data_IF_059065419811
#
_entry.id   IF_059065419811
#
_cell.length_a   1.000
_cell.length_b   1.000
_cell.length_c   1.000
_cell.angle_alpha   90.00
_cell.angle_beta   90.00
_cell.angle_gamma   90.00
#
_symmetry.space_group_name_H-M   'P 1'
#
loop_
_entity.id
_entity.type
_entity.pdbx_description
1 polymer ?
#
# COMPACT_ATOMS: atom_id res chain seq x y z
N UNK A 1 -40.22 0.73 -13.57
CA UNK A 1 -40.43 -0.21 -12.30
C UNK A 1 -40.07 -1.37 -12.88
N UNK A 2 -38.85 -2.01 -12.94
CA UNK A 2 -37.93 -2.11 -11.52
C UNK A 2 -36.35 -2.14 -11.28
N UNK A 3 -36.01 -1.60 -10.22
CA UNK A 3 -34.76 -1.58 -9.60
C UNK A 3 -33.66 -2.20 -10.39
N UNK A 4 -32.65 -1.87 -10.87
CA UNK A 4 -31.38 -3.26 -11.18
C UNK A 4 -30.86 -2.78 -9.73
N UNK A 5 -30.55 -4.23 -8.89
CA UNK A 5 -30.60 -4.41 -7.89
C UNK A 5 -29.43 -5.01 -7.66
N UNK A 6 -28.55 -4.55 -6.97
CA UNK A 6 -27.52 -5.03 -6.24
C UNK A 6 -26.12 -5.59 -7.56
N UNK A 7 -25.01 -4.59 -7.25
CA UNK A 7 -23.50 -4.72 -7.03
C UNK A 7 -23.18 -4.46 -5.86
N UNK A 8 -23.22 -5.14 -4.54
CA UNK A 8 -22.82 -4.85 -3.39
C UNK A 8 -21.18 -4.75 -3.71
N UNK A 9 -20.48 -3.73 -3.50
CA UNK A 9 -18.98 -3.87 -3.78
C UNK A 9 -18.44 -4.99 -2.58
N UNK A 10 -17.97 -6.53 -3.17
CA UNK A 10 -17.47 -7.09 -2.31
C UNK A 10 -15.98 -6.71 -1.75
N UNK A 11 -16.41 -5.74 -0.52
CA UNK A 11 -14.99 -5.28 0.06
C UNK A 11 -14.00 -6.41 0.49
N UNK A 12 -12.82 -6.60 0.22
CA UNK A 12 -12.24 -7.34 0.33
C UNK A 12 -11.82 -8.96 -0.45
N UNK A 13 -11.89 -8.26 -1.86
CA UNK A 13 -10.92 -9.43 -2.44
C UNK A 13 -9.44 -9.57 -1.85
N UNK A 14 -9.17 -10.87 -1.16
CA UNK A 14 -8.38 -11.21 -0.69
C UNK A 14 -6.78 -10.64 -1.97
N UNK A 15 -6.59 -9.60 -2.11
CA UNK A 15 -5.22 -9.29 -2.85
C UNK A 15 -4.32 -10.23 -3.13
N UNK A 16 -4.41 -10.71 -4.17
CA UNK A 16 -3.06 -11.80 -4.20
C UNK A 16 -2.14 -11.00 -3.94
N UNK A 17 -0.76 -11.84 -3.59
CA UNK A 17 0.46 -11.27 -3.83
C UNK A 17 1.02 -10.85 -5.52
N UNK A 18 0.33 -11.51 -5.92
CA UNK A 18 0.54 -11.48 -7.41
C UNK A 18 0.41 -9.94 -7.79
N UNK A 19 -0.86 -9.59 -7.19
CA UNK A 19 -1.45 -7.79 -7.72
C UNK A 19 -0.64 -6.75 -7.14
N UNK A 20 -0.36 -7.02 -5.66
CA UNK A 20 0.64 -6.18 -5.46
C UNK A 20 2.11 -6.20 -6.10
N UNK A 21 2.90 -7.80 -6.51
CA UNK A 21 4.28 -7.73 -7.61
C UNK A 21 3.65 -7.23 -9.16
N UNK A 22 2.45 -6.73 -9.38
CA UNK A 22 1.72 -5.96 -10.62
C UNK A 22 2.27 -4.42 -10.64
N UNK A 23 2.20 -4.18 -9.16
CA UNK A 23 2.04 -2.52 -8.99
C UNK A 23 3.94 -1.66 -9.20
N UNK A 24 4.00 -2.96 -8.29
CA UNK A 24 5.74 -2.65 -7.96
C UNK A 24 6.48 -3.01 -9.54
N UNK A 25 6.09 -3.67 -10.48
CA UNK A 25 6.74 -3.97 -11.69
C UNK A 25 5.69 -2.52 -12.47
N UNK A 26 4.46 -2.34 -12.50
CA UNK A 26 4.04 -1.42 -13.14
C UNK A 26 4.52 0.25 -12.60
N UNK A 27 5.29 0.42 -11.39
CA UNK A 27 5.77 1.66 -10.74
C UNK A 27 7.18 1.86 -11.32
N UNK A 28 7.85 0.58 -11.95
CA UNK A 28 9.12 0.26 -12.64
C UNK A 28 10.13 -0.17 -11.43
N UNK A 29 9.66 -0.46 -9.89
CA UNK A 29 10.32 -0.96 -8.78
C UNK A 29 10.81 -2.40 -9.22
N UNK A 30 12.06 -2.57 -8.37
CA UNK A 30 12.27 -3.83 -8.47
C UNK A 30 11.58 -4.84 -7.02
N UNK A 31 11.53 -6.14 -7.56
CA UNK A 31 10.74 -6.53 -6.24
C UNK A 31 11.25 -7.23 -4.98
N UNK A 32 10.70 -7.29 -4.02
CA UNK A 32 11.59 -7.15 -2.63
C UNK A 32 10.59 -7.63 -1.74
N UNK A 33 10.80 -8.70 -0.84
CA UNK A 33 9.64 -8.45 0.75
C UNK A 33 9.31 -7.38 1.15
N UNK A 34 10.30 -6.58 1.56
CA UNK A 34 10.09 -5.48 2.49
C UNK A 34 9.35 -4.34 1.71
N UNK A 35 9.25 -4.21 0.24
CA UNK A 35 8.56 -3.69 -0.62
C UNK A 35 6.84 -4.32 -0.55
N UNK A 36 6.63 -5.69 -0.82
CA UNK A 36 5.61 -6.64 -0.71
C UNK A 36 4.88 -5.81 0.65
N UNK A 37 5.56 -6.16 1.64
CA UNK A 37 4.88 -5.64 3.01
C UNK A 37 4.45 -4.26 3.24
N UNK A 38 5.27 -3.79 2.88
CA UNK A 38 5.02 -2.27 2.89
C UNK A 38 3.26 -1.93 2.22
N UNK A 39 3.64 -2.37 0.51
CA UNK A 39 2.67 -2.18 0.08
C UNK A 39 1.06 -2.49 0.64
N UNK A 40 1.28 -4.25 1.08
CA UNK A 40 0.18 -4.67 2.17
C UNK A 40 0.06 -4.03 2.63
N UNK A 41 0.90 -3.39 4.17
CA UNK A 41 0.38 -2.54 5.18
C UNK A 41 -0.75 -1.59 4.88
N UNK A 42 -0.21 -1.43 3.52
CA UNK A 42 -0.37 0.38 2.97
C UNK A 42 -2.03 -0.12 2.40
N UNK A 43 -1.83 -1.60 1.75
CA UNK A 43 -3.73 -1.67 1.33
C UNK A 43 -4.90 -1.12 2.29
N UNK A 44 -4.50 -2.64 3.14
CA UNK A 44 -5.31 -1.79 4.97
C UNK A 44 -5.21 -0.45 5.45
N UNK A 45 -4.75 0.54 4.62
CA UNK A 45 -5.49 1.74 4.89
C UNK A 45 -5.91 2.12 4.35
N UNK A 46 -6.87 3.60 5.36
CA UNK A 46 -7.85 3.99 4.50
C UNK A 46 -7.31 4.75 3.87
N UNK A 47 -8.95 5.92 3.30
CA UNK A 47 -8.42 6.65 2.23
C UNK A 47 -7.77 8.09 2.71
N UNK A 48 -7.80 8.28 3.87
CA UNK A 48 -6.76 8.82 4.73
C UNK A 48 -5.36 8.32 4.80
N UNK A 49 -5.25 7.49 4.02
CA UNK A 49 -3.62 6.80 3.56
C UNK A 49 -2.93 6.40 5.49
N UNK A 50 -1.46 6.21 5.70
CA UNK A 50 -1.00 5.49 6.77
C UNK A 50 -0.41 6.52 7.76
N UNK A 51 0.22 7.11 8.48
CA UNK A 51 2.00 7.24 8.91
C UNK A 51 3.20 6.41 8.69
N UNK A 52 4.23 6.72 8.59
CA UNK A 52 5.00 6.57 8.81
C UNK A 52 5.97 5.47 9.56
N UNK A 53 5.00 5.95 11.09
CA UNK A 53 5.00 5.25 12.28
C UNK A 53 4.54 4.41 12.43
N UNK A 54 3.06 4.42 11.82
CA UNK A 54 2.05 3.54 12.13
C UNK A 54 2.22 1.88 11.14
N UNK A 55 2.92 2.98 9.81
CA UNK A 55 3.45 1.55 9.11
C UNK A 55 4.13 0.66 9.53
N UNK A 56 5.72 1.61 9.98
CA UNK A 56 6.54 0.62 10.78
C UNK A 56 6.50 0.21 11.56
N UNK A 57 5.33 0.34 12.60
CA UNK A 57 4.56 -0.72 13.82
C UNK A 57 3.50 -1.50 12.62
N UNK A 58 3.42 -1.78 11.60
CA UNK A 58 2.72 -2.54 11.28
C UNK A 58 3.33 -3.71 10.54
N UNK A 59 4.33 -3.53 10.05
CA UNK A 59 5.77 -4.28 9.51
C UNK A 59 6.42 -4.80 10.78
N UNK A 60 6.55 -4.24 12.18
CA UNK A 60 7.13 -5.04 13.23
C UNK A 60 6.15 -6.16 13.49
N UNK A 61 5.06 -5.64 13.58
CA UNK A 61 4.08 -6.81 13.74
C UNK A 61 3.94 -8.07 12.97
N UNK A 62 4.04 -7.35 11.77
CA UNK A 62 4.53 -8.60 10.58
C UNK A 62 5.60 -9.62 11.21
N UNK A 63 6.64 -9.11 11.85
CA UNK A 63 7.69 -9.88 12.10
C UNK A 63 8.86 -9.30 10.96
N UNK A 64 8.76 -8.10 10.50
CA UNK A 64 9.52 -7.60 9.46
C UNK A 64 10.16 -6.97 9.93
N UNK A 65 11.88 -6.99 9.80
CA UNK A 65 13.03 -6.17 10.39
C UNK A 65 13.34 -4.47 10.11
N UNK A 66 12.55 -4.43 9.59
CA UNK A 66 12.60 -3.05 8.82
C UNK A 66 12.91 -1.84 9.79
N UNK A 67 13.71 -0.83 10.17
CA UNK A 67 13.96 0.40 10.55
C UNK A 67 12.90 1.53 10.80
N UNK A 68 12.30 2.44 11.17
CA UNK A 68 11.69 3.17 10.89
C UNK A 68 12.55 4.44 9.35
N UNK A 69 13.40 4.30 9.66
CA UNK A 69 14.49 5.42 8.66
C UNK A 69 14.08 4.41 7.14
N UNK A 70 14.33 2.96 7.17
CA UNK A 70 14.18 2.13 6.13
C UNK A 70 12.72 2.41 5.58
N UNK A 71 11.45 2.47 6.13
CA UNK A 71 10.26 2.81 5.80
C UNK A 71 10.14 4.18 5.31
N UNK A 72 10.62 5.36 5.60
CA UNK A 72 10.63 6.60 5.16
C UNK A 72 11.36 6.63 4.05
N UNK A 73 12.99 5.76 3.71
CA UNK A 73 13.22 5.87 2.39
C UNK A 73 12.91 4.89 1.83
N UNK A 74 11.81 3.98 1.67
CA UNK A 74 11.03 3.59 0.84
C UNK A 74 9.77 3.76 0.22
N UNK A 75 9.30 4.04 1.41
CA UNK A 75 8.20 5.22 0.93
C UNK A 75 8.31 6.48 0.05
N UNK A 76 9.59 7.20 0.20
CA UNK A 76 9.85 8.25 -0.83
C UNK A 76 10.16 7.70 -1.89
N UNK A 77 10.81 6.44 -1.84
CA UNK A 77 10.77 5.81 -3.48
C UNK A 77 9.79 5.40 -4.26
N UNK A 78 8.90 4.73 -3.72
CA UNK A 78 7.36 4.64 -3.71
C UNK A 78 6.77 6.05 -4.51
N UNK A 79 6.79 6.91 -3.66
CA UNK A 79 6.82 8.03 -4.13
C UNK A 79 7.17 8.44 -5.27
N UNK A 80 8.57 8.43 -5.72
CA UNK A 80 8.67 8.39 -6.88
C UNK A 80 8.65 8.22 -8.13
N UNK A 81 8.24 6.82 -7.79
CA UNK A 81 7.86 6.02 -8.72
C UNK A 81 6.37 5.87 -9.06
N UNK A 82 5.52 6.53 -7.98
CA UNK A 82 4.22 7.25 -8.14
C UNK A 82 3.43 6.15 -7.97
N UNK A 83 3.71 4.84 -6.91
CA UNK A 83 2.79 4.12 -6.34
C UNK A 83 2.11 4.74 -5.36
N UNK A 84 2.84 5.63 -4.87
CA UNK A 84 2.60 6.10 -3.57
C UNK A 84 2.17 7.69 -3.08
N UNK A 85 1.32 8.54 -2.84
CA UNK A 85 1.08 9.98 -2.10
C UNK A 85 0.87 9.98 -0.87
N UNK A 86 1.73 11.56 -1.01
CA UNK A 86 1.31 11.96 0.71
C UNK A 86 -0.47 12.89 0.60
N UNK A 87 -0.80 11.91 1.44
CA UNK A 87 -2.41 12.84 1.64
C UNK A 87 -2.31 13.81 2.39
N UNK A 88 -0.80 14.71 2.54
CA UNK A 88 -1.49 15.36 3.75
C UNK A 88 -0.57 15.03 4.54
N UNK A 89 0.00 15.39 5.64
CA UNK A 89 0.36 15.30 7.40
C UNK A 89 1.70 14.36 7.63
N UNK A 90 2.13 14.14 6.35
CA UNK A 90 2.95 13.22 6.23
C UNK A 90 2.42 11.80 6.45
N UNK A 91 1.24 11.28 6.01
CA UNK A 91 0.18 10.40 5.85
C UNK A 91 0.64 9.79 4.10
N UNK A 92 0.67 8.58 3.69
CA UNK A 92 0.78 7.98 2.66
C UNK A 92 0.00 6.97 2.21
N UNK A 93 -0.65 7.36 1.06
CA UNK A 93 -1.29 6.02 0.57
C UNK A 93 -1.01 5.61 -0.90
N UNK A 94 -2.01 4.18 -1.10
CA UNK A 94 -1.20 3.83 -2.08
C UNK A 94 -2.29 4.51 -3.64
N UNK A 95 -1.25 4.24 -4.41
CA UNK A 95 -2.40 5.13 -5.93
C UNK A 95 -2.39 3.55 -6.35
N UNK A 96 -3.70 3.25 -6.71
CA UNK A 96 -3.74 1.88 -7.34
C UNK A 96 -3.38 2.51 -8.76
N UNK A 97 -2.89 1.52 -9.56
CA UNK A 97 -2.72 1.69 -11.04
C UNK A 97 -3.80 1.09 -11.70
N UNK A 98 -4.54 2.05 -11.84
CA UNK A 98 -5.69 1.69 -12.96
C UNK A 98 -5.29 0.68 -14.02
#
# INVERSE_FOLDING_TARGET
MSTQTQQACSLADPIDNQTFRQWLQAAGMRFSMPRLKVVEALYGADAQGVSSRELHQRLSDAGEPLSLVSVRQVLRRMQDHGLVEDTGQSRYRLITPA
#
